data_IF_196295027467
#
_entry.id   IF_196295027467
#
_cell.length_a   1.000
_cell.length_b   1.000
_cell.length_c   1.000
_cell.angle_alpha   90.00
_cell.angle_beta   90.00
_cell.angle_gamma   90.00
#
_symmetry.space_group_name_H-M   'P 1'
#
loop_
_entity.id
_entity.type
_entity.pdbx_description
1 polymer ?
#
# COMPACT_ATOMS: atom_id res chain seq x y z
N UNK A 1 -33.82 -18.01 -18.49
CA UNK A 1 -33.16 -18.22 -19.73
C UNK A 1 -33.06 -17.02 -20.01
N UNK A 2 -33.72 -15.94 -20.05
CA UNK A 2 -33.56 -14.90 -20.97
C UNK A 2 -32.00 -13.40 -20.84
N UNK A 3 -32.23 -14.35 -19.24
CA UNK A 3 -30.79 -12.98 -19.15
C UNK A 3 -29.48 -13.68 -19.53
N UNK A 4 -29.05 -14.75 -18.99
CA UNK A 4 -28.14 -15.75 -19.55
C UNK A 4 -28.22 -15.39 -21.14
N UNK A 5 -28.79 -15.73 -21.77
CA UNK A 5 -29.08 -15.53 -23.17
C UNK A 5 -28.32 -14.03 -23.42
N UNK A 6 -29.03 -12.80 -23.31
CA UNK A 6 -28.41 -11.04 -23.11
C UNK A 6 -27.11 -11.33 -22.55
N UNK A 7 -26.92 -11.73 -21.68
CA UNK A 7 -25.29 -11.60 -20.97
C UNK A 7 -24.78 -12.54 -22.12
N UNK A 8 -24.88 -13.31 -22.50
CA UNK A 8 -23.55 -13.79 -23.43
C UNK A 8 -23.83 -13.07 -24.68
N UNK A 9 -24.20 -12.24 -25.37
CA UNK A 9 -24.55 -11.14 -26.15
C UNK A 9 -23.57 -10.42 -26.09
N UNK A 10 -23.91 -9.85 -25.28
CA UNK A 10 -23.46 -8.34 -24.41
C UNK A 10 -21.72 -8.71 -24.19
N UNK A 11 -21.50 -10.25 -24.10
CA UNK A 11 -20.06 -10.45 -23.63
C UNK A 11 -19.58 -10.76 -25.23
N UNK A 12 -20.41 -11.15 -26.00
CA UNK A 12 -19.34 -11.29 -27.52
C UNK A 12 -19.21 -10.21 -27.98
N UNK A 13 -19.66 -9.11 -27.80
CA UNK A 13 -20.00 -7.99 -28.58
C UNK A 13 -19.29 -7.09 -27.84
N UNK A 14 -18.80 -6.76 -26.66
CA UNK A 14 -17.60 -6.38 -26.10
C UNK A 14 -16.57 -6.80 -26.19
N UNK A 15 -16.15 -8.37 -26.39
CA UNK A 15 -15.08 -8.49 -27.02
C UNK A 15 -14.75 -8.41 -28.66
N UNK A 16 -15.90 -8.04 -29.21
CA UNK A 16 -15.60 -7.33 -30.90
C UNK A 16 -14.81 -6.23 -30.43
N UNK A 17 -16.05 -5.14 -30.14
CA UNK A 17 -15.18 -3.74 -30.08
C UNK A 17 -13.54 -4.03 -29.01
N UNK A 18 -13.45 -4.47 -28.07
CA UNK A 18 -12.14 -4.55 -27.89
C UNK A 18 -11.54 -4.84 -28.83
N UNK A 19 -11.44 -6.22 -29.19
CA UNK A 19 -10.20 -6.11 -30.67
C UNK A 19 -10.48 -5.06 -31.71
N UNK A 20 -11.34 -4.33 -32.15
CA UNK A 20 -11.19 -3.30 -33.01
C UNK A 20 -10.94 -1.94 -32.77
N UNK A 21 -11.27 -1.98 -31.32
CA UNK A 21 -10.49 -0.99 -30.89
C UNK A 21 -9.11 -1.07 -30.86
N UNK A 22 -8.15 -2.67 -30.39
CA UNK A 22 -6.89 -2.71 -30.13
C UNK A 22 -6.16 -2.59 -31.59
N UNK A 23 -6.69 -3.14 -32.76
CA UNK A 23 -6.57 -2.40 -33.84
C UNK A 23 -6.43 -0.95 -34.86
N UNK A 24 -7.98 -0.27 -34.12
CA UNK A 24 -7.81 0.89 -34.22
C UNK A 24 -6.67 1.62 -33.63
N UNK A 25 -6.32 1.88 -32.65
CA UNK A 25 -5.20 2.36 -31.90
C UNK A 25 -3.65 1.69 -32.18
N UNK A 26 -3.44 0.97 -32.92
CA UNK A 26 -2.45 0.37 -33.81
C UNK A 26 -2.51 1.22 -35.11
N UNK A 27 -3.16 2.05 -35.50
CA UNK A 27 -3.33 2.58 -36.27
C UNK A 27 -3.39 4.09 -36.29
N UNK A 28 -3.98 4.50 -35.40
CA UNK A 28 -4.07 5.32 -34.60
C UNK A 28 -4.02 5.70 -33.22
N UNK A 29 -2.71 6.15 -32.81
CA UNK A 29 -2.41 5.52 -31.87
C UNK A 29 -2.77 7.27 -30.74
N UNK A 30 -3.03 7.98 -31.46
CA UNK A 30 -4.07 9.46 -30.78
C UNK A 30 -5.31 8.83 -30.26
N UNK A 31 -6.23 8.08 -30.54
CA UNK A 31 -7.24 7.33 -30.56
C UNK A 31 -7.30 6.70 -29.03
N UNK A 32 -6.01 6.22 -28.27
CA UNK A 32 -5.83 5.91 -27.28
C UNK A 32 -6.23 6.64 -26.25
N UNK A 33 -6.84 5.55 -25.26
CA UNK A 33 -7.37 5.97 -23.74
C UNK A 33 -6.02 6.39 -22.97
N UNK A 34 -5.99 7.31 -22.64
CA UNK A 34 -5.16 8.17 -21.23
C UNK A 34 -4.80 7.24 -20.63
N UNK A 35 -4.08 6.83 -19.35
CA UNK A 35 -3.49 5.87 -18.58
C UNK A 35 -4.37 5.90 -17.39
N UNK A 36 -5.22 5.44 -16.99
CA UNK A 36 -6.32 5.48 -15.68
C UNK A 36 -5.95 6.12 -14.65
N UNK A 37 -4.74 6.84 -14.48
CA UNK A 37 -3.92 7.26 -13.27
C UNK A 37 -3.97 8.85 -13.83
N UNK A 38 -4.26 9.16 -15.11
CA UNK A 38 -4.24 10.33 -15.15
C UNK A 38 -5.83 11.18 -15.08
N UNK A 39 -6.57 10.12 -14.23
CA UNK A 39 -8.35 10.78 -14.44
C UNK A 39 -7.73 11.31 -12.85
N UNK A 40 -8.77 12.73 -13.14
CA UNK A 40 -8.87 13.28 -12.04
C UNK A 40 -9.81 12.50 -10.71
N UNK A 41 -10.14 11.80 -10.92
CA UNK A 41 -10.94 11.13 -9.48
C UNK A 41 -10.01 9.93 -8.95
N UNK A 42 -8.63 9.48 -9.85
CA UNK A 42 -8.14 8.13 -9.64
C UNK A 42 -7.65 7.87 -8.01
N UNK A 43 -7.44 8.79 -7.43
CA UNK A 43 -6.79 8.79 -6.10
C UNK A 43 -8.07 8.23 -5.25
N UNK A 44 -9.34 8.89 -5.44
CA UNK A 44 -10.43 8.71 -4.94
C UNK A 44 -11.25 7.23 -5.36
N UNK A 45 -11.04 6.56 -6.96
CA UNK A 45 -11.29 5.63 -6.50
C UNK A 45 -10.48 4.44 -6.03
N UNK A 46 -9.31 4.65 -5.87
CA UNK A 46 -8.45 3.72 -5.27
C UNK A 46 -8.95 3.39 -3.90
N UNK A 47 -9.13 4.72 -3.19
CA UNK A 47 -10.24 4.54 -1.62
C UNK A 47 -10.76 4.04 -1.57
N UNK A 48 -11.86 3.61 -2.78
CA UNK A 48 -13.08 2.56 -2.51
C UNK A 48 -12.58 1.51 -2.99
N UNK A 49 -11.42 0.80 -3.28
CA UNK A 49 -11.06 -0.63 -2.88
C UNK A 49 -10.93 -1.44 -1.39
N UNK A 50 -10.95 0.00 -0.67
CA UNK A 50 -10.63 -0.76 1.10
C UNK A 50 -12.92 -0.05 1.43
N UNK A 51 -13.80 0.03 0.62
CA UNK A 51 -14.58 0.23 1.23
C UNK A 51 -15.71 -1.24 1.32
N UNK A 52 -16.34 -1.20 2.51
CA UNK A 52 -16.92 -2.54 2.90
C UNK A 52 -17.66 -3.06 1.51
N UNK A 53 -18.24 -2.68 0.71
CA UNK A 53 -19.24 -3.39 -0.13
C UNK A 53 -17.65 -3.65 -0.86
N UNK A 54 -16.83 -3.20 -1.46
CA UNK A 54 -16.08 -3.08 -2.55
C UNK A 54 -15.28 -4.81 -2.28
N UNK A 55 -14.92 -4.67 -1.00
CA UNK A 55 -14.16 -6.26 -0.36
C UNK A 55 -15.12 -7.11 -0.24
N UNK A 56 -16.36 -6.96 0.25
CA UNK A 56 -17.20 -7.99 0.19
C UNK A 56 -17.74 -8.83 -0.95
N UNK A 57 -17.75 -7.53 -2.37
CA UNK A 57 -17.65 -7.99 -3.67
C UNK A 57 -16.96 -9.22 -4.22
N UNK A 58 -15.46 -8.92 -3.68
CA UNK A 58 -13.92 -9.40 -4.32
C UNK A 58 -14.49 -10.73 -3.81
N UNK A 59 -14.88 -10.79 -2.39
CA UNK A 59 -14.98 -12.63 -1.65
C UNK A 59 -15.91 -13.13 -2.15
N UNK A 60 -17.13 -12.21 -2.80
CA UNK A 60 -18.12 -12.89 -3.43
C UNK A 60 -17.46 -13.54 -4.50
N UNK A 61 -16.98 -12.85 -5.58
CA UNK A 61 -16.78 -13.71 -7.22
C UNK A 61 -15.35 -14.21 -6.74
N UNK A 62 -14.44 -13.88 -5.77
CA UNK A 62 -13.30 -15.11 -5.77
C UNK A 62 -14.30 -16.39 -5.51
N UNK A 63 -15.10 -16.53 -3.91
CA UNK A 63 -15.93 -17.65 -4.14
C UNK A 63 -16.53 -17.64 -5.24
N UNK A 64 -17.78 -17.36 -5.94
CA UNK A 64 -18.24 -17.72 -6.83
C UNK A 64 -17.30 -18.52 -8.15
N UNK A 65 -15.91 -17.99 -8.39
CA UNK A 65 -15.50 -18.39 -9.45
C UNK A 65 -14.42 -19.56 -8.79
N UNK A 66 -14.57 -20.23 -7.83
CA UNK A 66 -13.95 -21.41 -7.33
C UNK A 66 -15.22 -22.09 -6.40
N UNK A 67 -16.47 -21.93 -6.47
CA UNK A 67 -17.65 -23.26 -6.29
C UNK A 67 -16.84 -24.43 -6.31
N UNK A 68 -16.71 -24.98 -6.99
CA UNK A 68 -16.27 -26.23 -7.64
C UNK A 68 -15.55 -26.78 -7.20
N UNK A 69 -14.43 -25.84 -6.36
CA UNK A 69 -13.79 -26.24 -4.93
C UNK A 69 -14.02 -26.41 -3.66
N UNK A 70 -15.01 -26.14 -3.39
CA UNK A 70 -15.85 -25.92 -2.32
C UNK A 70 -15.74 -24.47 -1.29
N UNK A 71 -15.67 -23.59 -2.06
CA UNK A 71 -15.51 -22.00 -1.69
C UNK A 71 -16.25 -21.95 -0.41
N UNK A 72 -17.34 -22.24 -1.20
CA UNK A 72 -18.84 -22.01 -0.55
C UNK A 72 -18.58 -21.84 0.99
N UNK A 73 -17.64 -23.11 1.64
CA UNK A 73 -17.64 -23.60 3.05
C UNK A 73 -16.83 -22.77 3.91
N UNK A 74 -15.85 -21.62 3.29
CA UNK A 74 -15.02 -20.92 3.66
C UNK A 74 -15.74 -19.63 3.21
N UNK A 75 -17.33 -19.21 2.90
CA UNK A 75 -17.81 -17.78 2.77
C UNK A 75 -17.66 -17.04 4.27
N UNK A 76 -18.58 -17.58 5.14
CA UNK A 76 -18.65 -16.96 6.28
C UNK A 76 -17.40 -16.66 7.12
N UNK A 77 -16.08 -17.75 7.42
CA UNK A 77 -14.69 -17.32 7.53
C UNK A 77 -14.31 -15.80 6.78
N UNK A 78 -14.16 -15.98 5.17
CA UNK A 78 -13.67 -14.87 4.23
C UNK A 78 -14.52 -13.26 4.32
N UNK A 79 -15.96 -13.81 4.66
CA UNK A 79 -16.66 -12.53 5.24
C UNK A 79 -15.94 -11.93 6.69
N UNK A 80 -16.07 -12.53 7.59
CA UNK A 80 -15.50 -11.67 9.33
C UNK A 80 -14.02 -11.54 8.77
N UNK A 81 -13.13 -12.50 7.70
CA UNK A 81 -12.05 -11.47 7.68
C UNK A 81 -12.08 -9.93 6.52
N UNK A 82 -12.85 -9.82 5.87
CA UNK A 82 -13.28 -8.64 5.06
C UNK A 82 -13.38 -7.58 6.24
N UNK A 83 -14.60 -7.95 6.98
CA UNK A 83 -15.05 -7.32 7.78
C UNK A 83 -13.58 -6.64 9.21
N UNK A 84 -12.78 -7.19 9.16
CA UNK A 84 -11.89 -7.56 9.83
C UNK A 84 -10.86 -6.62 9.72
N UNK A 85 -10.69 -6.04 8.21
CA UNK A 85 -9.52 -5.96 7.76
C UNK A 85 -10.73 -4.09 7.14
N UNK A 86 -11.49 -4.07 6.91
CA UNK A 86 -12.24 -2.68 6.70
C UNK A 86 -12.36 -2.10 7.99
N UNK A 87 -12.05 -2.84 9.13
CA UNK A 87 -12.27 -1.61 10.38
C UNK A 87 -10.83 -1.32 10.37
N UNK A 88 -9.87 -2.10 10.04
CA UNK A 88 -8.30 -1.67 10.00
C UNK A 88 -8.23 -0.33 8.63
N UNK A 89 -8.57 -0.66 7.83
CA UNK A 89 -8.33 0.58 7.03
C UNK A 89 -9.29 1.28 7.29
N UNK A 90 -10.13 1.72 8.19
CA UNK A 90 -11.06 2.74 8.41
C UNK A 90 -10.52 3.48 9.32
N UNK A 91 -9.82 2.86 10.39
CA UNK A 91 -9.14 3.33 11.20
C UNK A 91 -7.96 4.50 10.78
N UNK A 92 -7.40 3.72 10.06
CA UNK A 92 -6.16 3.80 9.06
C UNK A 92 -6.30 5.59 8.10
N UNK A 93 -7.18 5.28 7.41
CA UNK A 93 -7.94 6.00 6.73
C UNK A 93 -8.71 7.82 7.63
N UNK A 94 -9.22 6.97 8.79
CA UNK A 94 -9.29 8.60 9.21
C UNK A 94 -8.28 9.15 10.27
N UNK A 95 -7.15 8.63 10.62
CA UNK A 95 -5.78 9.00 11.39
C UNK A 95 -4.92 9.53 10.54
N UNK A 96 -4.84 8.63 9.46
CA UNK A 96 -3.57 9.05 8.37
C UNK A 96 -3.67 9.38 7.50
N UNK A 97 -4.98 9.76 6.52
CA UNK A 97 -4.97 10.27 5.71
C UNK A 97 -5.00 11.72 5.55
N UNK A 98 -5.11 12.30 6.82
CA UNK A 98 -4.25 13.60 6.99
C UNK A 98 -2.39 14.13 7.23
N UNK A 99 -2.21 12.74 7.14
CA UNK A 99 -0.51 12.62 7.13
C UNK A 99 0.19 12.79 6.10
N UNK A 100 -0.43 11.69 5.01
CA UNK A 100 0.33 11.61 3.66
C UNK A 100 -1.09 11.61 2.58
N UNK A 101 -0.87 12.49 1.72
CA UNK A 101 -1.61 12.41 0.31
C UNK A 101 -2.06 11.17 -0.28
N UNK A 102 -0.73 10.13 -0.84
CA UNK A 102 0.20 9.34 -1.12
C UNK A 102 -0.28 8.13 -0.17
N UNK A 103 -0.74 8.21 0.76
CA UNK A 103 -0.78 6.51 2.16
C UNK A 103 -1.81 5.84 1.46
N UNK A 104 -3.01 6.09 0.80
CA UNK A 104 -3.69 5.07 -0.09
C UNK A 104 -3.40 4.00 -1.72
N UNK A 105 -2.48 5.28 -1.80
CA UNK A 105 -1.42 4.58 -3.18
C UNK A 105 -0.68 3.66 -2.65
N UNK A 106 0.21 4.20 -1.40
CA UNK A 106 1.21 2.98 -1.42
C UNK A 106 0.18 1.64 0.10
N UNK A 107 -0.36 2.04 0.24
CA UNK A 107 -1.36 1.08 0.90
C UNK A 107 -2.37 -0.22 -0.01
N UNK A 108 -2.55 0.34 -0.77
CA UNK A 108 -3.11 -0.15 -2.24
C UNK A 108 -1.85 -1.36 -2.45
N UNK A 109 -0.88 -0.54 -2.95
CA UNK A 109 0.31 -1.37 -3.58
C UNK A 109 0.78 -2.70 -2.39
N UNK A 110 1.27 -1.90 -1.51
CA UNK A 110 1.20 -3.21 -0.35
C UNK A 110 0.77 -3.80 0.79
N UNK A 111 -0.66 -3.76 -0.08
CA UNK A 111 -1.86 -4.60 0.87
C UNK A 111 -1.54 -5.59 1.76
N UNK A 112 -1.48 -6.64 1.62
CA UNK A 112 -1.24 -7.82 2.14
C UNK A 112 0.61 -7.73 3.41
N UNK A 113 1.28 -7.00 2.72
CA UNK A 113 2.88 -6.99 3.57
C UNK A 113 1.84 -5.84 5.22
N UNK A 114 1.35 -4.83 4.56
CA UNK A 114 0.80 -3.39 5.19
C UNK A 114 -0.02 -4.38 6.21
N UNK A 115 -1.23 -5.06 5.75
CA UNK A 115 -2.25 -6.00 6.97
C UNK A 115 -1.25 -7.01 7.64
N UNK A 116 0.02 -7.35 7.28
CA UNK A 116 0.27 -8.47 8.26
C UNK A 116 1.37 -7.73 9.11
N UNK A 117 2.17 -6.58 8.85
CA UNK A 117 2.51 -5.85 9.82
C UNK A 117 2.26 -5.02 10.19
N UNK A 118 0.78 -4.77 10.29
CA UNK A 118 -0.17 -3.53 11.07
C UNK A 118 -0.03 -3.37 12.79
N UNK A 119 -0.33 -4.63 13.18
CA UNK A 119 -0.41 -4.17 14.94
C UNK A 119 1.17 -3.85 14.62
N UNK A 120 2.14 -3.94 14.61
CA UNK A 120 3.73 -3.62 14.44
C UNK A 120 3.93 -2.41 14.32
N UNK A 121 3.24 -2.08 12.79
CA UNK A 121 3.47 -0.63 12.93
C UNK A 121 2.38 0.41 13.55
N UNK A 122 1.37 0.10 14.05
CA UNK A 122 0.53 0.78 15.25
C UNK A 122 1.20 1.11 16.78
N UNK A 123 2.14 -0.29 17.08
CA UNK A 123 3.00 -0.26 17.86
C UNK A 123 4.51 0.63 18.39
N UNK A 124 5.19 1.03 16.87
CA UNK A 124 5.64 1.89 16.64
C UNK A 124 4.83 3.19 16.61
N UNK A 125 4.27 3.34 15.72
CA UNK A 125 3.52 4.93 15.64
C UNK A 125 3.56 5.06 17.11
N UNK A 126 2.66 4.04 18.11
CA UNK A 126 2.42 4.78 19.33
C UNK A 126 3.38 4.66 20.48
N UNK A 127 4.49 4.12 20.18
CA UNK A 127 5.45 4.15 20.82
C UNK A 127 6.16 5.59 20.81
N UNK A 128 6.09 6.29 19.43
CA UNK A 128 7.05 7.66 18.93
C UNK A 128 5.93 8.05 18.62
N UNK A 129 5.13 8.30 19.15
CA UNK A 129 3.24 9.91 18.94
C UNK A 129 3.92 10.62 19.47
N UNK A 130 4.85 10.71 20.22
CA UNK A 130 5.15 12.05 20.88
C UNK A 130 6.43 12.59 20.25
N UNK A 131 7.16 12.26 19.18
CA UNK A 131 7.88 12.37 18.34
C UNK A 131 7.64 12.92 16.91
N UNK A 132 7.11 14.10 16.93
CA UNK A 132 6.55 14.13 15.63
C UNK A 132 7.54 13.99 14.43
N UNK A 133 8.87 14.76 14.16
CA UNK A 133 10.04 14.47 13.21
C UNK A 133 10.19 13.22 12.69
N UNK A 134 10.01 11.94 13.41
CA UNK A 134 9.90 10.56 13.19
C UNK A 134 8.87 10.25 12.23
N UNK A 135 7.55 10.66 13.17
CA UNK A 135 5.99 10.11 12.37
C UNK A 135 6.37 10.76 10.75
N UNK A 136 6.83 12.16 10.77
CA UNK A 136 6.71 12.78 9.62
C UNK A 136 7.69 11.82 8.58
N UNK A 137 8.73 11.55 8.87
CA UNK A 137 9.81 11.09 7.86
C UNK A 137 9.04 9.33 7.60
N UNK A 138 8.37 8.47 8.27
CA UNK A 138 7.94 7.26 8.42
C UNK A 138 6.80 7.44 7.29
N UNK A 139 6.12 8.72 7.42
CA UNK A 139 4.90 8.99 6.45
C UNK A 139 5.58 9.74 5.22
N UNK A 140 6.07 10.41 4.75
CA UNK A 140 6.73 10.98 3.70
C UNK A 140 7.25 9.58 2.76
N UNK A 141 8.46 8.58 3.76
CA UNK A 141 9.02 7.59 3.17
C UNK A 141 8.33 6.28 2.98
N UNK A 142 6.63 6.26 3.62
CA UNK A 142 5.92 4.94 3.75
C UNK A 142 6.04 3.86 3.21
N UNK A 143 6.14 4.05 1.37
CA UNK A 143 6.61 2.91 0.55
C UNK A 143 7.82 2.09 1.20
N UNK A 144 8.84 2.73 1.20
CA UNK A 144 10.06 2.18 1.77
C UNK A 144 10.11 1.73 3.09
N UNK A 145 9.46 2.46 3.90
CA UNK A 145 9.39 1.71 5.32
C UNK A 145 8.67 0.44 5.43
N UNK A 146 7.56 0.24 4.89
CA UNK A 146 6.82 -0.84 4.86
C UNK A 146 7.46 -2.15 3.84
N UNK A 147 8.61 -1.80 2.83
CA UNK A 147 9.31 -2.84 2.14
C UNK A 147 10.72 -3.52 3.28
N UNK A 148 11.04 -2.50 4.07
CA UNK A 148 12.03 -2.50 4.95
C UNK A 148 11.51 -2.45 6.76
N UNK A 149 10.41 -2.86 6.80
CA UNK A 149 9.79 -2.94 8.11
C UNK A 149 10.93 -3.06 9.17
N UNK A 150 11.00 -4.81 9.00
CA UNK A 150 11.77 -5.46 9.99
C UNK A 150 13.46 -4.49 10.41
N UNK A 151 13.86 -3.74 9.47
CA UNK A 151 14.95 -3.51 9.83
C UNK A 151 14.69 -2.01 10.47
N UNK A 152 14.07 -1.27 10.28
CA UNK A 152 13.49 0.13 11.15
C UNK A 152 12.55 -0.32 12.08
N UNK A 153 11.97 -1.27 12.42
CA UNK A 153 11.01 -1.36 13.45
C UNK A 153 12.25 -1.64 14.41
N UNK A 154 13.63 -2.57 14.44
CA UNK A 154 14.88 -3.08 14.82
C UNK A 154 15.42 -1.69 15.51
N UNK A 155 15.49 -0.97 14.80
CA UNK A 155 16.22 0.15 15.22
C UNK A 155 15.69 1.41 15.67
N UNK A 156 13.77 1.15 15.50
CA UNK A 156 13.26 2.74 16.21
C UNK A 156 13.11 2.17 17.57
N UNK A 157 13.04 0.82 17.66
CA UNK A 157 12.82 0.26 18.91
C UNK A 157 14.46 0.12 19.92
N UNK A 158 15.44 0.82 19.39
CA UNK A 158 16.82 0.50 19.82
C UNK A 158 16.71 1.49 20.59
N UNK A 159 17.75 1.06 21.34
CA UNK A 159 18.52 2.19 23.19
C UNK A 159 19.17 3.36 22.25
N UNK A 160 20.12 2.89 20.91
CA UNK A 160 20.58 3.68 20.27
C UNK A 160 20.10 4.97 19.40
N UNK A 161 19.08 4.69 19.05
CA UNK A 161 17.92 5.58 18.70
C UNK A 161 17.28 6.81 19.43
N UNK A 162 17.25 6.07 20.50
CA UNK A 162 16.52 6.74 22.04
C UNK A 162 17.56 7.70 22.26
N UNK A 163 18.50 7.16 22.64
CA UNK A 163 19.74 8.27 23.23
C UNK A 163 20.52 9.44 21.82
N UNK A 164 20.09 8.95 20.62
CA UNK A 164 21.06 9.61 19.95
C UNK A 164 20.31 10.93 19.23
N UNK A 165 18.72 10.51 18.91
CA UNK A 165 17.52 11.49 18.02
C UNK A 165 16.45 11.11 19.26
N UNK A 166 15.68 10.89 19.85
CA UNK A 166 14.28 10.54 20.85
C UNK A 166 14.33 11.66 21.96
N UNK A 167 15.49 11.41 22.95
CA UNK A 167 15.88 12.41 23.98
C UNK A 167 15.79 13.55 23.74
N UNK A 168 17.00 14.22 22.98
CA UNK A 168 17.11 15.57 22.38
C UNK A 168 16.29 16.07 21.30
N UNK A 169 14.93 15.24 21.05
CA UNK A 169 13.68 15.87 20.53
C UNK A 169 14.73 16.57 18.91
N UNK A 170 15.78 15.41 18.50
CA UNK A 170 16.80 15.96 17.18
C UNK A 170 15.67 16.00 15.82
N UNK A 171 15.56 17.13 15.40
CA UNK A 171 15.18 17.94 14.56
C UNK A 171 14.62 16.93 13.03
N UNK A 172 15.39 16.23 12.07
CA UNK A 172 16.04 15.26 11.47
C UNK A 172 16.43 13.41 12.07
N UNK A 173 15.28 12.70 12.61
CA UNK A 173 15.71 11.62 12.87
C UNK A 173 15.75 10.23 11.73
N UNK A 174 16.72 9.43 11.77
CA UNK A 174 17.08 8.72 10.63
C UNK A 174 16.28 7.88 10.95
N UNK A 175 15.53 7.16 9.65
CA UNK A 175 15.07 5.92 9.33
C UNK A 175 15.31 4.82 9.84
N UNK A 176 16.90 4.55 9.41
CA UNK A 176 17.85 3.50 9.52
C UNK A 176 18.95 3.68 10.44
N UNK A 177 19.83 2.82 11.13
CA UNK A 177 20.65 2.56 12.05
C UNK A 177 22.40 2.90 10.99
N UNK A 178 22.59 4.59 11.20
CA UNK A 178 23.80 4.78 10.39
C UNK A 178 25.11 4.11 10.75
N UNK A 179 25.33 3.04 11.46
CA UNK A 179 26.45 2.35 12.06
C UNK A 179 25.93 1.22 10.97
N UNK A 180 25.04 0.62 10.81
CA UNK A 180 25.23 -0.72 9.57
C UNK A 180 24.62 -0.06 8.59
N UNK A 181 24.54 1.47 7.61
CA UNK A 181 24.30 1.75 6.91
C UNK A 181 26.01 1.83 6.34
N UNK A 182 26.86 2.16 6.73
CA UNK A 182 28.34 2.25 6.49
C UNK A 182 29.29 0.90 6.28
N UNK A 183 28.63 -0.52 6.79
CA UNK A 183 28.40 -1.64 6.32
C UNK A 183 28.20 -2.15 4.86
N UNK A 184 29.10 -2.43 4.21
CA UNK A 184 28.83 -3.13 2.60
C UNK A 184 28.54 -4.28 2.74
N UNK A 185 28.25 -5.53 3.80
CA UNK A 185 27.69 -6.35 3.79
C UNK A 185 26.19 -6.25 4.43
N UNK A 186 25.91 -5.05 4.65
CA UNK A 186 24.41 -4.99 4.87
C UNK A 186 23.72 -4.72 3.89
N UNK A 187 22.24 -5.71 3.70
CA UNK A 187 20.77 -5.41 2.87
C UNK A 187 21.00 -4.23 2.30
N UNK A 188 21.23 -2.92 3.26
CA UNK A 188 20.91 -1.59 2.72
C UNK A 188 21.91 -1.19 3.67
N UNK A 189 23.08 -0.13 2.65
CA UNK A 189 24.41 0.41 2.83
C UNK A 189 24.31 1.65 1.87
N UNK A 190 25.39 3.00 2.83
CA UNK A 190 25.19 3.93 1.42
C UNK A 190 25.87 3.91 0.20
N UNK A 191 26.48 2.41 -0.65
CA UNK A 191 27.20 2.31 -1.62
C UNK A 191 25.38 1.95 -3.00
N UNK A 192 24.62 0.82 -1.73
CA UNK A 192 23.41 0.66 -2.87
C UNK A 192 22.45 1.52 -2.63
N UNK A 193 22.10 2.51 -1.72
CA UNK A 193 20.95 3.28 -1.96
C UNK A 193 21.13 4.35 -2.74
N UNK A 194 20.21 5.05 -3.22
CA UNK A 194 20.22 6.24 -3.80
C UNK A 194 20.48 8.03 -2.80
N UNK A 195 21.32 8.85 -3.91
CA UNK A 195 21.65 9.58 -2.88
C UNK A 195 20.22 10.64 -1.92
N UNK A 196 19.44 10.57 -3.42
CA UNK A 196 17.91 11.24 -3.24
C UNK A 196 17.61 10.17 -2.19
N UNK A 197 17.17 8.83 -1.87
CA UNK A 197 16.70 8.71 -1.27
C UNK A 197 17.19 8.48 0.43
N UNK A 198 18.39 8.72 0.05
CA UNK A 198 19.18 8.87 1.29
C UNK A 198 18.75 10.28 2.32
N UNK A 199 18.71 11.31 1.20
CA UNK A 199 18.56 12.86 1.77
C UNK A 199 17.06 13.02 2.48
N UNK A 200 15.85 11.62 1.71
CA UNK A 200 14.17 12.00 1.89
C UNK A 200 14.41 11.16 3.44
N UNK A 201 15.06 10.39 3.24
CA UNK A 201 14.96 9.75 5.55
C UNK A 201 15.74 10.03 6.11
N UNK A 202 16.56 11.40 5.84
CA UNK A 202 17.32 11.39 7.53
C UNK A 202 18.34 10.74 7.30
N UNK A 203 19.07 10.54 6.52
CA UNK A 203 20.38 9.46 6.58
C UNK A 203 21.28 10.49 6.77
N UNK A 204 22.28 10.38 7.92
CA UNK A 204 23.48 11.08 7.76
C UNK A 204 24.51 10.88 6.88
N UNK A 205 25.17 11.71 6.43
CA UNK A 205 26.08 11.65 5.44
C UNK A 205 27.34 10.20 5.94
N UNK A 206 28.01 10.11 5.21
CA UNK A 206 29.04 8.93 5.59
C UNK A 206 30.04 9.25 5.89
#
# INVERSE_FOLDING_TARGET
>A
MALFKKLYQINKQHKKEQKIYQQTIQVFPQLKYPNLETCSDYEQALKYKFHLSYMLGEVLIQTFQNLHKGSMFKLAKNIKKANREFKIFKEIFNDFAKLSPNIVKVISKNKQLFLKEFSRIQNILKIHQDYQPILDNIFYNFNYFIQNFDLIEEWLLSNDFNEKYKKENHPYPSLFDPKKLNDEKEKINYKNISAELAWEMNLPLP
#
